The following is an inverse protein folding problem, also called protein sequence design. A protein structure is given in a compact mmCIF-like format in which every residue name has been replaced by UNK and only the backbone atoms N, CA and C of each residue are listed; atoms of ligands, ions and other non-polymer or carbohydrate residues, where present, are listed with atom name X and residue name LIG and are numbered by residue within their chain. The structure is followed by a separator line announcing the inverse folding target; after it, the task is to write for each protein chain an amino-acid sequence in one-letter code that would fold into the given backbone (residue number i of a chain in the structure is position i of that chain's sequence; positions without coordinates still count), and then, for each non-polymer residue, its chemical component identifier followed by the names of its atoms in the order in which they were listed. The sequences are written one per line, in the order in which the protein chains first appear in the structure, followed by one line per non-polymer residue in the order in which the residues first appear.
data_IF_948002805559
#
_entry.id   IF_948002805559
#
_cell.length_a   1.000
_cell.length_b   1.000
_cell.length_c   1.000
_cell.angle_alpha   90.00
_cell.angle_beta   90.00
_cell.angle_gamma   90.00
#
_symmetry.space_group_name_H-M   'P 1'
#
loop_
_entity.id
_entity.type
_entity.pdbx_description
1 polymer ?
#
# COMPACT_ATOMS: atom_id res chain seq x y z
N UNK A 1 44.41 -29.76 -8.76
CA UNK A 1 42.78 -30.15 -9.15
C UNK A 1 42.16 -29.29 -8.30
N UNK A 2 42.52 -27.93 -7.45
CA UNK A 2 41.01 -27.23 -6.81
C UNK A 2 41.35 -26.45 -7.20
N UNK A 3 40.60 -25.69 -8.14
CA UNK A 3 40.28 -24.29 -8.93
C UNK A 3 39.14 -24.29 -10.09
N UNK A 4 38.31 -24.80 -10.05
CA UNK A 4 37.20 -24.86 -11.08
C UNK A 4 35.87 -24.67 -10.50
N UNK A 5 36.00 -25.54 -9.18
CA UNK A 5 34.30 -24.97 -8.46
C UNK A 5 34.58 -24.33 -7.47
N UNK A 6 35.52 -23.31 -7.25
CA UNK A 6 35.37 -22.41 -6.19
C UNK A 6 35.36 -21.36 -7.03
N UNK A 7 35.61 -20.92 -8.17
CA UNK A 7 35.20 -19.99 -9.24
C UNK A 7 34.02 -19.77 -9.35
N UNK A 8 33.63 -20.74 -9.91
CA UNK A 8 32.44 -21.13 -10.42
C UNK A 8 31.22 -20.87 -8.71
N UNK A 9 31.39 -21.38 -7.72
CA UNK A 9 30.63 -21.09 -6.41
C UNK A 9 30.63 -19.64 -6.57
N UNK A 10 31.98 -18.76 -6.71
CA UNK A 10 32.19 -17.61 -6.56
C UNK A 10 31.31 -16.63 -7.35
N UNK A 11 31.43 -17.12 -8.73
CA UNK A 11 30.61 -16.65 -9.63
C UNK A 11 29.11 -16.60 -9.54
N UNK A 12 28.67 -17.98 -9.07
CA UNK A 12 26.93 -18.03 -8.67
C UNK A 12 26.59 -16.80 -7.27
N UNK A 13 27.43 -16.79 -6.11
CA UNK A 13 27.72 -15.92 -5.33
C UNK A 13 27.23 -14.26 -6.16
N UNK A 14 27.90 -14.16 -7.13
CA UNK A 14 28.44 -12.79 -7.22
C UNK A 14 26.90 -12.77 -8.41
N UNK A 15 26.70 -13.56 -8.84
CA UNK A 15 25.24 -13.37 -9.45
C UNK A 15 24.13 -13.51 -8.92
N UNK A 16 24.22 -14.52 -7.63
CA UNK A 16 22.76 -14.39 -6.68
C UNK A 16 22.97 -12.80 -5.78
N UNK A 17 23.83 -12.08 -5.37
CA UNK A 17 24.08 -10.69 -4.93
C UNK A 17 23.62 -9.61 -5.54
N UNK A 18 23.66 -9.58 -7.08
CA UNK A 18 23.47 -8.73 -8.33
C UNK A 18 22.16 -9.05 -8.40
N UNK A 19 21.53 -10.27 -8.41
CA UNK A 19 19.95 -10.47 -8.44
C UNK A 19 19.02 -9.68 -7.72
N UNK A 20 19.33 -9.61 -6.42
CA UNK A 20 19.25 -9.25 -4.89
C UNK A 20 19.33 -7.85 -4.70
N UNK A 21 20.15 -7.46 -5.41
CA UNK A 21 20.32 -5.48 -5.21
C UNK A 21 19.23 -5.05 -6.13
N UNK A 22 19.25 -5.89 -7.64
CA UNK A 22 17.91 -5.24 -8.45
C UNK A 22 16.53 -5.53 -7.93
N UNK A 23 16.65 -7.01 -7.63
CA UNK A 23 14.47 -7.05 -7.08
C UNK A 23 14.88 -5.91 -5.92
N UNK A 24 15.49 -5.66 -5.17
CA UNK A 24 15.42 -4.93 -3.94
C UNK A 24 15.38 -3.49 -4.58
N UNK A 25 15.72 -3.19 -5.51
CA UNK A 25 15.83 -1.92 -6.19
C UNK A 25 14.96 -1.53 -7.32
N UNK A 26 13.72 -2.40 -7.21
CA UNK A 26 12.42 -2.55 -8.24
C UNK A 26 11.88 -0.91 -7.77
N UNK A 27 11.76 0.39 -8.87
CA UNK A 27 10.96 1.07 -9.10
C UNK A 27 11.96 2.42 -8.34
N UNK A 28 12.60 2.95 -8.08
CA UNK A 28 12.92 4.88 -8.57
C UNK A 28 11.07 5.17 -9.01
N UNK A 29 10.53 5.66 -8.36
CA UNK A 29 9.78 6.52 -8.88
C UNK A 29 10.58 7.89 -9.68
N UNK A 30 10.41 7.35 -11.41
CA UNK A 30 10.73 9.03 -12.41
C UNK A 30 10.09 9.73 -12.14
N UNK A 31 11.14 10.99 -10.96
CA UNK A 31 10.96 12.37 -11.42
C UNK A 31 11.13 12.97 -12.79
N UNK A 32 10.23 12.87 -13.46
CA UNK A 32 10.44 13.10 -14.94
C UNK A 32 10.02 15.07 -14.94
N UNK A 33 11.13 15.41 -14.90
CA UNK A 33 11.23 17.15 -15.42
C UNK A 33 10.05 17.57 -16.32
N UNK A 34 10.01 18.36 -16.10
CA UNK A 34 9.41 19.68 -17.20
C UNK A 34 9.76 19.32 -18.77
N UNK A 35 9.07 19.06 -19.11
CA UNK A 35 9.04 19.54 -20.88
C UNK A 35 7.40 20.39 -21.39
N UNK A 36 7.56 21.69 -21.50
CA UNK A 36 6.31 22.55 -21.91
C UNK A 36 6.15 21.94 -22.89
N UNK A 37 4.72 21.64 -23.08
CA UNK A 37 4.08 21.78 -24.28
C UNK A 37 2.82 22.91 -24.37
N UNK A 38 2.42 23.45 -25.79
CA UNK A 38 1.79 24.32 -25.25
C UNK A 38 0.21 24.55 -24.92
N UNK A 39 0.17 25.44 -24.14
CA UNK A 39 -1.86 25.71 -23.39
C UNK A 39 -2.83 25.83 -24.36
N UNK A 40 -3.75 24.43 -24.64
CA UNK A 40 -4.55 25.06 -25.04
C UNK A 40 -5.59 25.24 -24.21
N UNK A 41 -5.92 26.30 -23.89
CA UNK A 41 -6.88 26.65 -23.00
C UNK A 41 -8.36 25.91 -22.97
N UNK A 42 -8.95 24.99 -21.76
CA UNK A 42 -10.38 24.99 -21.51
C UNK A 42 -10.22 25.10 -20.22
N UNK A 43 -10.31 26.03 -19.09
CA UNK A 43 -10.16 26.38 -17.94
C UNK A 43 -11.74 24.77 -17.63
N UNK A 44 -11.20 23.43 -16.45
CA UNK A 44 -12.05 23.80 -15.48
C UNK A 44 -11.30 24.55 -14.26
N UNK A 45 -12.24 25.66 -13.12
CA UNK A 45 -11.84 26.27 -12.20
C UNK A 45 -11.10 25.63 -10.95
N UNK A 46 -10.02 26.36 -11.09
CA UNK A 46 -9.42 26.53 -9.48
C UNK A 46 -9.78 25.20 -8.68
N UNK A 47 -8.40 24.63 -7.99
CA UNK A 47 -8.68 23.62 -7.09
C UNK A 47 -9.77 24.08 -5.87
N UNK A 48 -10.57 23.55 -5.80
CA UNK A 48 -11.63 23.17 -4.66
C UNK A 48 -10.89 21.83 -3.97
N UNK A 49 -9.60 22.22 -3.34
CA UNK A 49 -9.64 21.87 -2.26
C UNK A 49 -10.97 22.08 -1.00
N UNK A 50 -11.74 21.54 -1.20
CA UNK A 50 -12.76 21.58 -0.08
C UNK A 50 -12.21 20.66 0.86
N UNK A 51 -11.71 20.92 1.97
CA UNK A 51 -12.26 20.10 3.09
C UNK A 51 -13.24 19.76 2.91
N UNK A 52 -13.84 19.26 2.23
CA UNK A 52 -15.44 18.98 2.66
C UNK A 52 -16.11 19.23 3.72
N UNK A 53 -16.52 20.09 3.84
CA UNK A 53 -16.85 20.62 5.44
C UNK A 53 -18.32 20.72 6.06
N UNK A 54 -18.33 18.78 6.04
CA UNK A 54 -18.91 17.72 6.26
C UNK A 54 -18.57 16.39 6.37
N UNK A 55 -19.18 15.75 7.29
CA UNK A 55 -18.91 14.34 7.91
C UNK A 55 -19.17 13.56 5.97
N UNK A 56 -18.25 13.45 5.38
CA UNK A 56 -17.96 12.98 4.14
C UNK A 56 -17.84 11.04 4.41
N UNK A 57 -18.21 10.06 3.66
CA UNK A 57 -17.70 8.85 3.41
C UNK A 57 -17.38 8.69 2.08
N UNK A 58 -16.80 7.58 1.76
CA UNK A 58 -16.47 6.97 0.05
C UNK A 58 -16.85 5.54 0.23
N UNK A 59 -17.88 5.47 -0.71
CA UNK A 59 -18.36 4.06 -0.75
C UNK A 59 -18.64 3.03 -2.45
N UNK A 60 -18.57 1.80 -2.26
CA UNK A 60 -18.84 1.32 -3.76
C UNK A 60 -19.72 1.75 -4.39
N UNK A 61 -19.59 1.95 -5.47
CA UNK A 61 -20.82 2.21 -6.68
C UNK A 61 -21.13 0.80 -7.04
N UNK A 62 -22.37 0.52 -7.17
CA UNK A 62 -22.98 -0.52 -6.96
C UNK A 62 -23.17 -1.00 -8.79
N UNK A 63 -22.99 -0.15 -9.96
CA UNK A 63 -23.32 -0.43 -10.96
C UNK A 63 -22.01 -0.39 -11.70
N UNK A 64 -21.12 -0.67 -11.27
CA UNK A 64 -19.54 -0.89 -12.18
C UNK A 64 -19.63 -2.35 -12.27
N UNK A 65 -18.48 -2.43 -13.51
CA UNK A 65 -18.27 -4.32 -13.51
C UNK A 65 -17.52 -4.56 -12.25
N UNK A 66 -18.14 -5.66 -11.62
CA UNK A 66 -17.44 -6.25 -10.22
C UNK A 66 -16.04 -6.61 -10.16
N UNK A 67 -15.36 -7.15 -11.73
CA UNK A 67 -13.99 -7.47 -11.93
C UNK A 67 -13.14 -6.08 -11.26
N UNK A 68 -13.73 -5.16 -11.90
CA UNK A 68 -13.13 -3.52 -11.50
C UNK A 68 -13.40 -3.00 -9.72
N UNK A 69 -14.31 -3.49 -9.66
CA UNK A 69 -14.89 -3.43 -7.82
C UNK A 69 -13.62 -4.52 -7.14
N UNK A 70 -13.77 -5.73 -7.22
CA UNK A 70 -12.75 -6.51 -6.40
C UNK A 70 -11.36 -6.22 -6.96
N UNK A 71 -10.62 -5.84 -8.22
CA UNK A 71 -9.50 -5.10 -8.43
C UNK A 71 -9.37 -3.96 -7.40
N UNK A 72 -10.17 -3.04 -7.69
CA UNK A 72 -10.23 -2.03 -6.43
C UNK A 72 -10.11 -2.24 -5.13
N UNK A 73 -11.21 -3.12 -5.06
CA UNK A 73 -10.97 -3.90 -3.18
C UNK A 73 -9.36 -4.12 -3.06
N UNK A 74 -9.20 -5.20 -4.04
CA UNK A 74 -7.74 -5.62 -3.53
C UNK A 74 -6.39 -4.59 -3.21
N UNK A 75 -6.70 -3.82 -4.19
CA UNK A 75 -5.49 -2.77 -4.15
C UNK A 75 -5.24 -2.09 -3.10
N UNK A 76 -6.85 -1.78 -2.55
CA UNK A 76 -7.30 -1.06 -1.19
C UNK A 76 -6.48 -1.55 -0.14
N UNK A 77 -6.81 -2.66 -0.15
CA UNK A 77 -6.58 -3.62 1.42
C UNK A 77 -4.98 -3.94 1.09
N UNK A 78 -4.30 -4.24 -0.11
CA UNK A 78 -2.99 -4.74 -0.40
C UNK A 78 -1.92 -3.11 -0.31
N UNK A 79 -2.20 -2.63 -1.83
CA UNK A 79 -1.21 -1.20 -1.81
C UNK A 79 -1.63 0.25 -1.22
N UNK A 80 -2.88 -0.02 -1.00
CA UNK A 80 -3.85 0.73 -0.42
C UNK A 80 -3.28 1.17 1.02
N UNK A 81 -3.30 0.47 1.34
CA UNK A 81 -3.04 -0.19 3.18
C UNK A 81 -4.42 0.03 3.95
N UNK A 82 -5.53 0.05 3.28
CA UNK A 82 -7.05 -0.50 3.89
C UNK A 82 -6.65 -0.87 4.86
N UNK A 83 -7.62 -0.75 6.37
CA UNK A 83 -7.38 -1.54 7.54
C UNK A 83 -8.90 -2.69 6.80
N UNK A 84 -8.44 -4.32 6.12
CA UNK A 84 -9.21 -4.72 5.63
C UNK A 84 -9.64 -5.82 7.00
N UNK A 85 -8.71 -5.84 8.07
CA UNK A 85 -9.61 -7.18 9.14
C UNK A 85 -11.26 -6.77 9.53
N UNK A 86 -12.09 -5.75 9.25
CA UNK A 86 -13.11 -6.02 9.68
C UNK A 86 -14.09 -6.50 8.94
N UNK A 87 -13.61 -6.67 7.31
CA UNK A 87 -14.87 -7.23 5.95
C UNK A 87 -13.97 -8.43 6.17
N UNK A 88 -13.12 -9.20 6.99
CA UNK A 88 -12.66 -10.60 7.11
C UNK A 88 -14.15 -11.49 7.80
N UNK A 89 -13.86 -13.08 7.56
CA UNK A 89 -14.79 -13.67 7.83
C UNK A 89 -14.83 -13.54 9.72
N UNK A 90 -15.71 -13.26 10.27
CA UNK A 90 -15.82 -13.29 11.78
C UNK A 90 -15.80 -11.57 11.94
N UNK A 91 -15.51 -11.20 11.00
CA UNK A 91 -15.38 -9.19 11.21
C UNK A 91 -16.69 -8.86 11.72
N UNK A 92 -16.43 -7.59 12.33
CA UNK A 92 -17.55 -6.52 12.92
C UNK A 92 -18.30 -6.00 11.31
N UNK A 93 -17.11 -5.81 10.25
CA UNK A 93 -17.79 -5.82 8.62
C UNK A 93 -18.18 -6.48 7.43
N UNK A 94 -17.96 -7.94 8.40
CA UNK A 94 -18.40 -8.70 7.34
C UNK A 94 -19.62 -8.87 6.78
N UNK A 95 -20.85 -8.97 7.49
CA UNK A 95 -22.21 -9.15 6.99
C UNK A 95 -22.94 -7.72 6.32
N UNK A 96 -23.17 -7.71 5.50
CA UNK A 96 -23.78 -8.40 4.42
C UNK A 96 -22.26 -8.65 3.92
N UNK A 97 -22.48 -9.89 3.54
CA UNK A 97 -21.33 -10.96 2.78
C UNK A 97 -21.22 -10.67 1.29
N UNK A 98 -20.91 -9.51 0.71
CA UNK A 98 -21.09 -8.95 -0.64
C UNK A 98 -19.96 -8.04 -0.85
N UNK A 99 -19.31 -7.77 -2.29
CA UNK A 99 -18.73 -7.48 -2.69
C UNK A 99 -18.59 -5.93 -2.64
N UNK A 100 -19.79 -4.96 -2.46
CA UNK A 100 -19.71 -3.76 -2.79
C UNK A 100 -20.18 -3.64 -0.95
N UNK A 101 -20.32 -4.11 -0.13
CA UNK A 101 -20.22 -3.63 1.56
C UNK A 101 -18.95 -3.50 1.60
N UNK A 102 -18.14 -4.86 1.53
CA UNK A 102 -16.56 -5.41 2.05
C UNK A 102 -15.84 -4.01 1.19
N UNK A 103 -16.65 -3.91 -0.37
CA UNK A 103 -15.10 -2.99 -0.73
C UNK A 103 -15.44 -1.22 -0.79
N UNK A 104 -16.84 -0.95 -0.26
CA UNK A 104 -17.24 0.21 0.48
C UNK A 104 -16.30 0.64 1.75
N UNK A 105 -16.40 -0.26 2.80
CA UNK A 105 -16.19 -0.27 3.70
C UNK A 105 -14.55 0.05 3.48
N UNK A 106 -13.46 -0.86 2.85
CA UNK A 106 -12.27 -0.71 2.62
C UNK A 106 -11.71 0.97 1.94
N UNK A 107 -12.68 1.13 0.70
CA UNK A 107 -12.53 2.71 0.22
C UNK A 107 -13.03 3.77 0.91
N UNK A 108 -13.61 3.56 2.02
CA UNK A 108 -14.09 4.46 3.23
C UNK A 108 -12.74 4.66 4.39
N UNK A 109 -11.77 3.31 4.63
CA UNK A 109 -10.89 3.38 5.36
C UNK A 109 -9.72 4.03 4.54
N UNK A 110 -9.27 3.89 3.42
CA UNK A 110 -8.37 4.32 2.49
C UNK A 110 -8.69 6.00 2.72
N UNK A 111 -9.95 6.37 2.38
CA UNK A 111 -10.51 7.68 1.84
C UNK A 111 -9.74 8.52 3.49
N UNK A 112 -10.51 8.20 4.27
CA UNK A 112 -10.36 8.97 5.77
C UNK A 112 -8.45 8.91 6.05
N UNK A 113 -8.01 7.97 5.43
CA UNK A 113 -6.46 7.78 5.83
C UNK A 113 -5.77 8.41 5.12
N UNK A 114 -6.20 9.06 3.81
CA UNK A 114 -5.57 9.75 2.78
C UNK A 114 -6.38 11.59 2.68
N UNK A 115 -6.48 11.89 3.91
CA UNK A 115 -6.96 13.25 3.95
C UNK A 115 -8.44 13.18 3.56
N UNK A 116 -9.09 12.90 3.15
CA UNK A 116 -10.68 12.47 2.78
C UNK A 116 -10.92 13.88 1.47
N UNK A 117 -9.51 13.56 0.62
CA UNK A 117 -9.90 14.00 -0.93
C UNK A 117 -10.85 13.17 -1.69
N UNK A 118 -11.57 13.56 -2.82
CA UNK A 118 -12.05 13.41 -3.89
C UNK A 118 -10.84 12.03 -4.52
N UNK A 119 -10.14 13.12 -4.94
CA UNK A 119 -8.87 11.85 -5.39
C UNK A 119 -9.12 10.87 -4.75
N UNK A 120 -8.82 10.48 -3.55
CA UNK A 120 -8.89 9.44 -2.86
C UNK A 120 -9.81 8.54 -3.02
N UNK A 121 -10.91 8.93 -2.91
CA UNK A 121 -12.01 7.93 -3.52
C UNK A 121 -12.30 8.04 -4.94
N UNK A 122 -11.56 7.79 -5.65
CA UNK A 122 -11.79 7.52 -7.18
C UNK A 122 -11.67 6.00 -7.51
N UNK A 123 -10.74 5.52 -6.78
CA UNK A 123 -10.76 3.97 -7.06
C UNK A 123 -11.15 3.38 -8.56
N UNK A 124 -10.45 4.50 -9.66
CA UNK A 124 -10.47 3.70 -11.21
C UNK A 124 -11.99 3.93 -11.40
N UNK A 125 -13.17 4.90 -10.96
CA UNK A 125 -14.33 5.33 -10.87
C UNK A 125 -15.46 4.32 -10.43
N UNK A 126 -14.71 3.31 -9.52
CA UNK A 126 -15.59 2.28 -8.24
C UNK A 126 -16.40 2.86 -7.68
N UNK A 127 -15.72 4.16 -6.81
CA UNK A 127 -16.16 4.27 -5.45
C UNK A 127 -17.31 6.19 -6.01
N UNK A 128 -18.19 6.51 -4.87
CA UNK A 128 -18.82 7.73 -4.67
C UNK A 128 -18.84 7.62 -3.44
N UNK A 129 -18.44 9.18 -3.24
CA UNK A 129 -18.35 10.26 -2.42
C UNK A 129 -19.91 10.56 -1.62
N UNK A 130 -20.33 10.03 -0.02
CA UNK A 130 -21.77 10.16 0.40
C UNK A 130 -21.73 11.14 1.62
N UNK A 131 -22.53 11.77 1.70
CA UNK A 131 -22.75 12.36 3.15
C UNK A 131 -24.05 11.98 4.10
N UNK A 132 -24.17 10.38 3.57
CA UNK A 132 -24.90 9.92 4.47
C UNK A 132 -23.66 8.73 5.18
N UNK A 133 -24.26 8.64 6.37
CA UNK A 133 -23.12 7.94 6.95
C UNK A 133 -23.96 6.25 6.68
N UNK A 134 -22.39 5.59 5.93
CA UNK A 134 -22.86 4.24 5.61
C UNK A 134 -22.77 3.14 6.75
N UNK A 135 -22.61 3.41 7.78
CA UNK A 135 -22.70 2.15 9.15
C UNK A 135 -23.88 1.88 9.24
N UNK A 136 -23.74 0.59 10.20
CA UNK A 136 -25.12 -0.08 10.18
C UNK A 136 -24.17 -1.59 11.40
N UNK A 137 -25.36 -2.06 12.12
CA UNK A 137 -25.37 -2.62 12.95
C UNK A 137 -24.03 -2.52 13.92
N UNK A 138 -23.05 -3.66 13.66
CA UNK A 138 -21.70 -3.36 14.57
C UNK A 138 -20.43 -2.78 13.60
N UNK A 139 -20.73 -2.55 12.30
CA UNK A 139 -19.64 -1.82 11.35
C UNK A 139 -19.77 -0.82 11.18
N UNK A 140 -19.27 -0.13 12.13
CA UNK A 140 -18.68 1.49 12.33
C UNK A 140 -17.96 1.77 11.08
N UNK A 141 -17.96 3.03 10.08
CA UNK A 141 -17.13 3.69 9.11
C UNK A 141 -16.83 4.74 9.57
N UNK A 142 -15.32 5.28 9.60
CA UNK A 142 -14.78 5.82 10.25
C UNK A 142 -15.38 7.16 8.95
N UNK A 143 -15.57 8.13 10.00
CA UNK A 143 -15.52 9.28 9.66
C UNK A 143 -14.65 10.57 10.00
N UNK A 144 -14.48 11.91 9.24
CA UNK A 144 -13.49 12.92 9.42
C UNK A 144 -13.66 13.42 10.29
N UNK A 145 -12.14 13.04 11.12
CA UNK A 145 -11.72 13.56 12.55
C UNK A 145 -12.18 12.60 13.76
N UNK A 146 -12.32 11.63 13.18
CA UNK A 146 -12.60 9.77 13.76
C UNK A 146 -10.83 9.04 13.99
N UNK A 147 -10.32 10.01 14.51
CA UNK A 147 -9.07 9.40 14.90
C UNK A 147 -9.35 7.75 15.48
N UNK A 148 -9.31 6.78 14.54
CA UNK A 148 -9.34 5.18 15.28
C UNK A 148 -8.37 5.45 15.96
N UNK A 149 -8.84 5.43 17.30
CA UNK A 149 -7.84 4.74 18.41
C UNK A 149 -7.84 3.26 17.82
N UNK A 150 -6.87 3.01 16.80
CA UNK A 150 -6.16 1.67 16.73
C UNK A 150 -5.18 2.26 17.72
N UNK A 151 -5.08 1.87 19.21
CA UNK A 151 -4.04 1.50 19.70
C UNK A 151 -2.82 0.91 18.73
N UNK A 152 -2.13 1.82 18.72
CA UNK A 152 -0.76 1.40 17.61
C UNK A 152 -0.10 -0.05 18.45
N UNK A 153 -0.22 -1.00 17.81
CA UNK A 153 0.77 -2.37 18.28
C UNK A 153 2.10 -1.43 18.96
N UNK A 154 2.43 -1.38 20.02
CA UNK A 154 3.44 -1.17 20.90
C UNK A 154 4.14 -1.26 19.59
N UNK A 155 5.25 0.42 20.35
CA UNK A 155 6.63 0.25 19.62
C UNK A 155 7.47 -0.63 19.87
N UNK A 156 7.51 -1.69 19.57
CA UNK A 156 8.51 -3.07 19.97
C UNK A 156 7.85 -4.19 18.75
N UNK A 157 8.38 -3.90 17.46
CA UNK A 157 10.01 -4.29 17.15
C UNK A 157 10.26 -3.78 15.84
N UNK A 158 10.67 -2.66 15.77
CA UNK A 158 11.44 -2.02 14.59
C UNK A 158 12.62 -1.96 14.38
N UNK A 159 13.33 -2.64 15.36
CA UNK A 159 15.13 -2.47 15.33
C UNK A 159 15.75 -3.61 15.01
N UNK A 160 15.76 -4.28 14.28
CA UNK A 160 16.26 -5.26 13.73
C UNK A 160 16.43 -5.64 11.94
N UNK A 161 17.28 -5.03 11.53
CA UNK A 161 17.22 -5.63 10.40
C UNK A 161 18.58 -4.98 9.34
N UNK A 162 19.10 -4.42 10.17
CA UNK A 162 20.45 -4.04 9.86
C UNK A 162 21.64 -4.52 10.60
N UNK A 163 21.63 -5.11 11.09
CA UNK A 163 22.67 -5.64 12.37
C UNK A 163 22.64 -7.66 11.64
N UNK A 164 21.90 -8.06 10.55
CA UNK A 164 21.76 -9.46 10.46
C UNK A 164 22.73 -9.54 9.05
N UNK A 165 23.28 -8.26 8.10
CA UNK A 165 23.91 -8.07 7.25
C UNK A 165 25.01 -8.07 7.54
N UNK A 166 25.74 -7.25 8.42
CA UNK A 166 27.42 -7.14 8.82
C UNK A 166 27.68 -7.81 9.55
N UNK A 167 26.86 -8.94 10.21
CA UNK A 167 27.40 -10.22 10.83
C UNK A 167 27.36 -10.66 9.62
N UNK A 168 26.74 -11.41 8.80
CA UNK A 168 27.05 -12.40 7.82
C UNK A 168 28.60 -11.59 6.94
N UNK A 169 28.66 -10.39 7.12
CA UNK A 169 29.76 -9.79 6.14
C UNK A 169 31.36 -10.37 7.30
N UNK A 170 30.76 -9.86 8.45
CA UNK A 170 32.29 -10.54 9.13
C UNK A 170 32.60 -11.45 9.17
N UNK A 171 31.48 -12.69 9.21
CA UNK A 171 31.60 -13.87 9.08
C UNK A 171 32.08 -14.35 7.93
N UNK A 172 32.12 -13.81 7.00
CA UNK A 172 32.79 -14.38 5.54
C UNK A 172 34.10 -13.69 5.62
N UNK A 173 34.78 -12.60 5.78
CA UNK A 173 35.73 -11.99 5.87
C UNK A 173 36.72 -12.78 6.98
N UNK A 174 35.98 -13.49 8.06
CA UNK A 174 36.84 -14.16 9.23
C UNK A 174 37.18 -15.38 8.57
N UNK A 175 36.42 -16.07 7.35
CA UNK A 175 36.52 -17.40 7.07
C UNK A 175 37.40 -17.19 5.85
N UNK A 176 37.25 -16.43 5.04
CA UNK A 176 38.50 -16.04 4.22
C UNK A 176 39.81 -15.94 4.77
N UNK A 177 39.98 -14.83 5.65
CA UNK A 177 41.36 -15.07 6.33
C UNK A 177 41.75 -16.44 7.08
N UNK A 178 41.14 -17.64 7.55
CA UNK A 178 41.16 -18.60 8.01
C UNK A 178 41.62 -19.38 6.57
N UNK A 179 40.58 -19.62 5.55
CA UNK A 179 41.20 -20.60 4.44
C UNK A 179 42.35 -20.02 3.26
N UNK A 180 42.57 -18.71 3.71
CA UNK A 180 43.55 -17.87 2.93
C UNK A 180 45.20 -18.31 3.91
N UNK A 181 45.46 -18.78 5.26
CA UNK A 181 46.67 -19.45 5.58
C UNK A 181 46.83 -20.66 5.58
#
# INVERSE_FOLDING_TARGET
MKNNYSLWFLLCLLVINSYLVVVMGGVVVQEKADAAMPITTLSPPEGNTTFLDGLTWCVAHAGVSQIDLQNALDWACGLGMADCKPIQEGGPCYEPDNLVSHASYAFNNYYQQNGNSDIACNFGGTAVLTKHNPSYGKCNYAGPGSVSSTSAPSLFILKNSQSFVWWKIAGTLLLLLYLGR
#
